data_IF_422254489805
#
_entry.id   IF_422254489805
#
_cell.length_a   1.000
_cell.length_b   1.000
_cell.length_c   1.000
_cell.angle_alpha   90.00
_cell.angle_beta   90.00
_cell.angle_gamma   90.00
#
_symmetry.space_group_name_H-M   'P 1'
#
loop_
_entity.id
_entity.type
_entity.pdbx_description
1 polymer ?
#
# COMPACT_ATOMS: atom_id res chain seq x y z
N UNK A 1 -13.32 -4.68 7.74
CA UNK A 1 -14.12 -4.19 7.13
C UNK A 1 -14.10 -2.49 6.91
N UNK A 2 -13.39 -1.89 5.89
CA UNK A 2 -13.50 -0.38 5.85
C UNK A 2 -14.87 -0.10 4.82
N UNK A 3 -15.63 0.96 5.54
CA UNK A 3 -16.88 2.08 4.71
C UNK A 3 -16.17 3.03 4.09
N UNK A 4 -16.73 3.31 2.83
CA UNK A 4 -16.43 4.53 2.17
C UNK A 4 -16.74 5.81 2.75
N UNK A 5 -15.48 6.84 2.44
CA UNK A 5 -15.56 7.97 2.67
C UNK A 5 -16.09 9.05 1.87
N UNK A 6 -17.76 9.88 2.26
CA UNK A 6 -17.94 10.80 1.19
C UNK A 6 -16.87 12.04 1.18
N UNK A 7 -16.92 13.17 0.31
CA UNK A 7 -16.24 14.55 0.64
C UNK A 7 -16.81 15.26 1.95
N UNK A 8 -15.68 15.14 2.65
CA UNK A 8 -15.92 16.50 3.85
C UNK A 8 -16.37 15.44 5.24
N UNK A 9 -16.64 14.16 5.06
CA UNK A 9 -16.63 13.30 6.36
C UNK A 9 -16.10 12.93 7.34
N UNK A 10 -14.82 13.62 6.85
CA UNK A 10 -13.77 13.67 8.28
C UNK A 10 -13.60 15.08 8.99
N UNK A 11 -14.08 16.55 8.09
CA UNK A 11 -14.16 17.73 8.83
C UNK A 11 -14.04 17.72 10.46
N UNK A 12 -14.56 17.34 11.20
CA UNK A 12 -15.08 17.02 12.75
C UNK A 12 -13.93 16.16 13.29
N UNK A 13 -13.33 15.43 12.70
CA UNK A 13 -11.85 14.36 12.94
C UNK A 13 -10.81 15.21 13.31
N UNK A 14 -10.51 15.45 14.15
CA UNK A 14 -9.39 16.10 14.90
C UNK A 14 -8.49 15.19 15.91
N UNK A 15 -7.22 15.36 15.52
CA UNK A 15 -6.76 14.38 16.77
C UNK A 15 -4.99 14.74 16.72
N UNK A 16 -4.42 13.85 17.95
CA UNK A 16 -3.22 14.37 17.20
C UNK A 16 -2.59 12.64 16.59
N UNK A 17 -2.08 12.94 15.51
CA UNK A 17 -1.27 11.63 15.11
C UNK A 17 0.85 11.51 15.42
N UNK A 18 0.35 10.36 16.39
CA UNK A 18 1.76 9.77 16.88
C UNK A 18 2.06 8.56 15.86
N UNK A 19 2.83 8.75 14.75
CA UNK A 19 3.57 7.95 14.42
C UNK A 19 4.35 7.22 14.91
N UNK A 20 4.12 5.56 15.38
CA UNK A 20 5.28 4.23 16.35
C UNK A 20 6.74 4.78 15.04
N UNK A 21 7.74 4.87 15.74
CA UNK A 21 8.72 4.96 14.69
C UNK A 21 8.82 3.37 14.27
N UNK A 22 7.95 2.03 13.96
CA UNK A 22 7.30 1.31 12.93
C UNK A 22 6.86 1.63 11.96
N UNK A 23 6.77 2.63 11.57
CA UNK A 23 6.14 3.39 10.43
C UNK A 23 7.84 4.47 9.62
N UNK A 24 8.54 5.18 10.33
CA UNK A 24 9.73 4.95 9.90
C UNK A 24 10.63 3.88 9.14
N UNK A 25 11.09 4.19 7.83
CA UNK A 25 11.55 3.14 7.08
C UNK A 25 12.80 3.51 6.53
N UNK A 26 13.58 2.61 6.27
CA UNK A 26 14.95 3.54 5.22
C UNK A 26 14.68 2.66 4.76
N UNK A 27 15.30 3.49 3.09
CA UNK A 27 15.17 2.98 1.89
C UNK A 27 16.56 1.95 1.81
N UNK A 28 17.25 1.09 2.80
CA UNK A 28 17.72 -0.13 2.67
C UNK A 28 16.65 -1.20 3.12
N UNK A 29 16.13 -0.43 3.96
CA UNK A 29 14.86 -1.87 4.75
C UNK A 29 14.07 -1.99 3.78
N UNK A 30 13.47 -0.76 2.84
CA UNK A 30 12.48 -1.26 1.71
C UNK A 30 13.18 -2.06 0.75
N UNK A 31 14.44 -1.64 0.38
CA UNK A 31 15.40 -2.33 -0.46
C UNK A 31 15.13 -3.99 0.00
N UNK A 32 16.01 -3.95 1.11
CA UNK A 32 15.62 -5.48 1.57
C UNK A 32 14.70 -6.29 1.56
N UNK A 33 13.24 -5.44 2.13
CA UNK A 33 12.16 -5.93 1.96
C UNK A 33 11.97 -6.49 0.33
N UNK A 34 11.61 -5.76 -0.28
CA UNK A 34 11.64 -6.05 -2.43
C UNK A 34 12.09 -7.49 -2.57
N UNK A 35 13.28 -7.41 -2.31
CA UNK A 35 13.98 -8.62 -2.21
C UNK A 35 13.39 -10.15 -1.77
N UNK A 36 12.82 -9.94 -0.83
CA UNK A 36 12.19 -11.19 -0.50
C UNK A 36 10.79 -11.17 -1.25
N UNK A 37 10.08 -10.22 -2.07
CA UNK A 37 9.14 -10.64 -3.04
C UNK A 37 10.10 -11.95 -4.22
N UNK A 38 9.42 -13.25 -4.52
CA UNK A 38 9.17 -13.04 -5.97
C UNK A 38 9.97 -12.13 -6.87
N UNK A 39 10.70 -11.99 -7.90
CA UNK A 39 10.50 -11.18 -8.79
C UNK A 39 9.05 -11.79 -9.74
N UNK A 40 8.88 -10.48 -9.95
CA UNK A 40 7.67 -10.44 -10.93
C UNK A 40 7.64 -10.85 -12.63
N UNK A 41 6.88 -12.25 -12.57
CA UNK A 41 7.18 -12.68 -13.94
C UNK A 41 6.20 -12.49 -14.13
N UNK A 42 6.00 -11.40 -15.20
CA UNK A 42 5.21 -10.93 -16.17
C UNK A 42 4.24 -12.59 -16.81
N UNK A 43 3.47 -13.32 -16.61
CA UNK A 43 2.74 -14.10 -17.07
C UNK A 43 1.78 -13.81 -17.75
N UNK A 44 1.68 -13.99 -19.27
CA UNK A 44 0.38 -13.41 -19.70
C UNK A 44 -0.67 -14.78 -19.41
N UNK A 45 -1.54 -14.42 -18.91
CA UNK A 45 -2.84 -15.42 -18.99
C UNK A 45 -3.37 -15.24 -20.04
N UNK A 46 -4.45 -16.39 -20.49
CA UNK A 46 -5.24 -16.39 -21.78
C UNK A 46 -6.37 -15.61 -21.76
N UNK A 47 -6.79 -15.32 -20.96
CA UNK A 47 -7.74 -14.11 -20.16
C UNK A 47 -6.98 -12.10 -20.57
N UNK A 48 -5.99 -12.32 -21.19
CA UNK A 48 -5.23 -10.91 -21.74
C UNK A 48 -5.27 -11.18 -23.16
N UNK A 49 -5.27 -12.27 -24.19
CA UNK A 49 -5.10 -11.73 -25.01
C UNK A 49 -6.40 -12.10 -26.44
N UNK A 50 -7.58 -11.98 -25.68
CA UNK A 50 -8.93 -12.08 -25.86
C UNK A 50 -9.37 -10.52 -26.41
N UNK A 51 -8.88 -10.43 -27.75
CA UNK A 51 -9.85 -8.88 -27.90
C UNK A 51 -10.69 -9.13 -29.60
#
# INVERSE_FOLDING_TARGET
MALELYSGSLKQVSGKFFASGSFEVTEEELENFEKEFPHKTKHVTDTQLSH
#
